data_IF_682906775910
#
_entry.id   IF_682906775910
#
_cell.length_a   1.000
_cell.length_b   1.000
_cell.length_c   1.000
_cell.angle_alpha   90.00
_cell.angle_beta   90.00
_cell.angle_gamma   90.00
#
_symmetry.space_group_name_H-M   'P 1'
#
loop_
_entity.id
_entity.type
_entity.pdbx_description
1 polymer ?
#
# COMPACT_ATOMS: atom_id res chain seq x y z
N UNK A 1 24.94 0.41 -4.34
CA UNK A 1 24.78 0.01 -3.46
C UNK A 1 24.85 -1.17 -2.61
N UNK A 2 25.11 -2.33 -3.32
CA UNK A 2 25.70 -3.23 -2.93
C UNK A 2 24.56 -4.39 -2.22
N UNK A 3 23.44 -4.40 -2.94
CA UNK A 3 22.22 -4.94 -2.90
C UNK A 3 22.49 -6.01 -4.40
N UNK A 4 22.15 -7.29 -3.62
CA UNK A 4 22.64 -8.68 -4.89
C UNK A 4 20.85 -8.40 -6.01
N UNK A 5 19.95 -8.65 -5.38
CA UNK A 5 18.86 -8.06 -6.59
C UNK A 5 18.22 -7.23 -6.25
N UNK A 6 17.48 -6.57 -6.78
CA UNK A 6 16.51 -5.59 -7.17
C UNK A 6 15.45 -5.54 -7.99
N UNK A 7 14.40 -5.33 -7.29
CA UNK A 7 12.82 -5.52 -7.99
C UNK A 7 12.11 -4.25 -7.96
N UNK A 8 11.77 -3.34 -9.45
CA UNK A 8 11.29 -2.52 -9.31
C UNK A 8 9.76 -3.03 -9.55
N UNK A 9 8.67 -1.94 -9.92
CA UNK A 9 7.11 -2.01 -10.45
C UNK A 9 6.98 -3.11 -11.78
N UNK A 10 8.06 -2.59 -12.44
CA UNK A 10 8.48 -3.24 -14.13
C UNK A 10 8.54 -4.68 -14.32
N UNK A 11 8.98 -5.05 -13.19
CA UNK A 11 9.51 -6.35 -13.04
C UNK A 11 8.51 -7.40 -11.96
N UNK A 12 7.01 -6.50 -11.53
CA UNK A 12 6.06 -6.70 -10.98
C UNK A 12 4.77 -7.08 -11.61
N UNK A 13 3.94 -8.00 -11.44
CA UNK A 13 2.78 -8.62 -12.10
C UNK A 13 1.68 -7.61 -11.15
N UNK A 14 1.55 -6.31 -10.99
CA UNK A 14 0.53 -5.34 -10.22
C UNK A 14 -1.08 -5.72 -10.55
N UNK A 15 -1.15 -6.78 -9.71
CA UNK A 15 -3.19 -6.78 -10.23
C UNK A 15 -3.53 -5.97 -9.48
N UNK A 16 -3.61 -5.21 -8.46
CA UNK A 16 -4.47 -4.48 -7.74
C UNK A 16 -4.07 -2.95 -7.89
N UNK A 17 -4.78 -2.38 -7.77
CA UNK A 17 -4.22 -0.62 -7.53
C UNK A 17 -5.44 -0.06 -6.87
N UNK A 18 -4.76 1.05 -5.80
CA UNK A 18 -5.87 2.25 -5.35
C UNK A 18 -6.65 2.88 -6.20
N UNK A 19 -7.77 3.54 -6.07
CA UNK A 19 -8.63 4.80 -6.82
C UNK A 19 -7.69 5.42 -7.52
N UNK A 20 -6.07 5.46 -6.95
CA UNK A 20 -5.99 7.27 -7.57
C UNK A 20 -4.47 6.04 -8.30
N UNK A 21 -4.34 4.63 -8.50
CA UNK A 21 -4.17 4.16 -9.62
C UNK A 21 -2.56 3.51 -8.84
N UNK A 22 -2.14 4.21 -7.64
CA UNK A 22 -1.23 3.20 -6.73
C UNK A 22 -0.94 1.80 -6.50
N UNK A 23 -0.26 1.04 -6.48
CA UNK A 23 0.16 -0.33 -6.32
C UNK A 23 -0.82 -0.48 -4.98
N UNK A 24 -1.15 -1.75 -5.04
CA UNK A 24 -1.83 -2.13 -3.08
C UNK A 24 -0.57 -2.62 -2.71
N UNK A 25 -0.49 -2.25 -1.16
CA UNK A 25 0.73 -2.98 -0.41
C UNK A 25 0.92 -4.51 -0.63
N UNK A 26 -0.63 -4.90 -0.74
CA UNK A 26 -0.42 -6.43 -0.76
C UNK A 26 0.23 -7.16 -2.06
N UNK A 27 -0.01 -6.36 -2.77
CA UNK A 27 1.08 -7.19 -4.17
C UNK A 27 2.38 -7.07 -3.91
N UNK A 28 2.91 -6.67 -2.72
CA UNK A 28 4.57 -6.90 -2.49
C UNK A 28 4.68 -7.93 -1.62
N UNK A 29 3.46 -8.77 -0.95
CA UNK A 29 3.89 -9.49 -0.31
C UNK A 29 4.51 -10.79 -0.86
N UNK A 30 3.73 -11.13 -2.28
CA UNK A 30 4.64 -12.25 -3.29
C UNK A 30 5.99 -11.84 -3.12
N UNK A 31 6.66 -10.53 -3.58
CA UNK A 31 7.59 -10.39 -4.04
C UNK A 31 8.82 -10.85 -2.82
N UNK A 32 7.78 -10.15 -1.86
CA UNK A 32 8.53 -10.39 -0.16
C UNK A 32 9.13 -11.24 -0.22
N UNK A 33 8.15 -12.73 -0.25
CA UNK A 33 8.46 -14.00 0.47
C UNK A 33 9.46 -14.22 -0.82
N UNK A 34 9.26 -13.91 -2.38
CA UNK A 34 10.35 -14.71 -3.32
C UNK A 34 12.08 -13.71 -2.78
N UNK A 35 11.88 -13.09 -2.57
CA UNK A 35 13.07 -12.52 -1.84
C UNK A 35 13.58 -13.06 -1.01
N UNK A 36 13.35 -13.41 0.01
CA UNK A 36 13.67 -14.02 1.28
C UNK A 36 14.24 -15.65 1.09
N UNK A 37 13.24 -15.92 0.05
CA UNK A 37 13.93 -17.53 -0.53
C UNK A 37 14.45 -17.66 -1.90
N UNK A 38 15.30 -16.43 -1.91
CA UNK A 38 16.02 -16.64 -3.06
C UNK A 38 17.71 -16.82 -2.59
N UNK A 39 17.95 -16.86 -1.77
CA UNK A 39 19.51 -17.47 -0.49
C UNK A 39 19.00 -18.57 0.51
N UNK A 40 19.77 -19.09 1.00
CA UNK A 40 19.71 -20.37 2.16
C UNK A 40 19.84 -19.74 3.45
N UNK A 41 20.86 -18.65 3.20
CA UNK A 41 21.46 -17.85 4.77
C UNK A 41 20.48 -16.37 5.07
N UNK A 42 20.62 -15.66 5.77
CA UNK A 42 20.19 -14.59 6.32
C UNK A 42 20.13 -13.55 5.36
N UNK A 43 18.94 -13.06 5.17
CA UNK A 43 18.42 -11.85 4.03
C UNK A 43 18.28 -10.63 4.69
N UNK A 44 18.72 -9.56 3.81
CA UNK A 44 17.91 -7.96 4.25
C UNK A 44 17.41 -7.58 3.15
N UNK A 45 16.19 -7.20 3.51
CA UNK A 45 15.45 -7.25 2.59
C UNK A 45 14.73 -5.66 2.53
N UNK A 46 15.27 -4.29 1.59
CA UNK A 46 14.77 -3.16 1.78
C UNK A 46 13.25 -3.03 0.83
N UNK A 47 12.30 -2.60 1.37
CA UNK A 47 10.72 -2.85 0.56
C UNK A 47 10.49 -0.77 0.50
N UNK A 48 10.01 -0.85 -0.32
CA UNK A 48 9.31 1.00 -0.47
C UNK A 48 7.75 0.23 -0.88
N UNK A 49 7.04 1.20 -0.07
CA UNK A 49 5.83 1.20 -0.84
C UNK A 49 4.78 2.31 -0.90
N UNK A 50 3.60 2.33 -1.37
CA UNK A 50 3.50 3.73 -2.19
C UNK A 50 1.86 3.68 -1.91
N UNK A 51 1.75 2.35 -1.30
CA UNK A 51 -0.33 2.57 -1.46
C UNK A 51 -0.41 4.07 -0.74
N UNK A 52 0.12 4.34 0.41
CA UNK A 52 -0.28 5.33 1.41
C UNK A 52 -0.08 6.58 1.13
N UNK A 53 0.94 6.99 -0.22
CA UNK A 53 1.56 7.99 -0.98
C UNK A 53 -0.02 9.13 -1.02
N UNK A 54 0.19 10.56 -1.18
CA UNK A 54 -0.14 11.48 -1.29
C UNK A 54 -1.11 11.69 -2.25
N UNK A 55 -1.86 13.07 -2.44
CA UNK A 55 -2.44 13.00 -3.49
C UNK A 55 -4.12 12.63 -3.13
N UNK A 56 -5.01 12.73 -1.73
CA UNK A 56 -5.89 12.44 -1.71
C UNK A 56 -7.04 12.66 -2.11
N UNK A 57 -8.37 11.75 -2.59
CA UNK A 57 -9.23 12.43 -3.64
C UNK A 57 -9.98 13.16 -2.71
N UNK A 58 -10.59 14.42 -3.16
CA UNK A 58 -11.55 14.73 -2.48
C UNK A 58 -12.93 14.47 -2.88
N UNK A 59 -13.29 13.76 -3.55
CA UNK A 59 -14.31 12.90 -3.95
C UNK A 59 -14.73 11.41 -3.67
N UNK A 60 -15.68 11.28 -3.12
CA UNK A 60 -16.07 9.75 -2.39
C UNK A 60 -15.32 8.85 -3.88
N UNK A 61 -14.77 8.25 -3.43
CA UNK A 61 -13.84 7.35 -4.42
C UNK A 61 -13.93 5.72 -3.77
N UNK A 62 -14.07 5.67 -2.49
CA UNK A 62 -14.65 4.20 -1.83
C UNK A 62 -16.00 4.01 -0.98
N UNK A 63 -16.63 2.99 -1.95
CA UNK A 63 -18.08 2.78 -2.19
C UNK A 63 -18.16 2.48 -0.26
N UNK A 64 -17.72 1.52 0.16
CA UNK A 64 -18.15 0.95 1.12
C UNK A 64 -16.55 1.15 1.92
N UNK A 65 -16.16 1.91 2.92
CA UNK A 65 -15.18 2.42 3.48
C UNK A 65 -14.79 1.55 5.38
N UNK A 66 -14.11 0.80 5.50
CA UNK A 66 -13.69 0.31 6.44
C UNK A 66 -13.96 0.76 7.81
N UNK A 67 -13.59 2.32 7.45
CA UNK A 67 -13.60 3.62 8.58
C UNK A 67 -14.32 4.42 8.33
N UNK A 68 -15.10 5.00 8.77
CA UNK A 68 -15.92 6.42 8.35
C UNK A 68 -15.18 7.56 8.93
N UNK A 69 -15.66 8.62 8.52
CA UNK A 69 -14.84 9.63 8.98
C UNK A 69 -16.38 10.68 9.09
N UNK A 70 -16.47 11.04 10.57
CA UNK A 70 -17.74 12.35 10.93
C UNK A 70 -16.99 13.32 11.31
N UNK A 71 -17.24 14.37 11.65
CA UNK A 71 -17.18 15.46 11.87
C UNK A 71 -16.75 17.01 10.85
N UNK A 72 -15.86 17.19 9.70
CA UNK A 72 -15.57 17.67 8.87
C UNK A 72 -17.05 18.36 7.70
N UNK A 73 -16.94 19.62 8.14
CA UNK A 73 -18.16 20.15 7.48
C UNK A 73 -17.97 20.44 5.96
N UNK A 74 -17.10 20.36 5.58
CA UNK A 74 -16.57 20.48 4.32
C UNK A 74 -16.23 19.12 3.44
N UNK A 75 -17.24 18.49 2.72
CA UNK A 75 -17.27 17.38 2.04
C UNK A 75 -16.16 16.88 1.55
N UNK A 76 -15.35 17.75 0.81
CA UNK A 76 -13.83 17.26 -0.03
C UNK A 76 -12.68 17.04 1.30
N UNK A 77 -12.94 17.53 2.35
CA UNK A 77 -12.02 17.06 3.22
C UNK A 77 -12.26 16.01 4.04
N UNK A 78 -13.82 15.56 4.22
CA UNK A 78 -14.16 14.60 4.71
C UNK A 78 -13.93 13.69 4.17
N UNK A 79 -13.81 13.72 2.67
CA UNK A 79 -14.00 12.68 1.49
C UNK A 79 -11.81 11.99 1.59
N UNK A 80 -11.37 13.01 1.75
CA UNK A 80 -9.63 13.17 1.50
C UNK A 80 -9.68 12.48 3.14
N UNK A 81 -10.08 12.76 4.29
CA UNK A 81 -9.76 11.92 5.36
C UNK A 81 -10.21 11.06 5.51
N UNK A 82 -11.18 10.26 4.50
CA UNK A 82 -11.76 9.10 4.81
C UNK A 82 -11.02 8.09 4.22
N UNK A 83 -10.40 8.64 3.14
CA UNK A 83 -9.46 7.94 1.95
C UNK A 83 -8.35 7.63 2.75
N UNK A 84 -7.82 8.79 3.00
CA UNK A 84 -6.05 8.30 4.01
C UNK A 84 -6.30 7.52 4.93
N UNK A 85 -7.44 7.51 6.50
CA UNK A 85 -7.67 6.89 6.91
C UNK A 85 -7.93 5.43 6.57
N UNK A 86 -8.54 4.96 5.31
CA UNK A 86 -8.63 3.82 4.87
C UNK A 86 -7.63 3.10 4.50
N UNK A 87 -6.31 3.72 3.71
CA UNK A 87 -5.10 3.51 3.21
C UNK A 87 -4.54 3.13 4.13
N UNK A 88 -4.49 3.82 5.37
CA UNK A 88 -3.31 3.37 6.75
C UNK A 88 -4.06 1.97 7.30
N UNK A 89 -5.42 1.82 7.13
CA UNK A 89 -5.91 0.38 7.69
C UNK A 89 -5.23 -0.23 6.70
N UNK A 90 -5.51 0.04 5.50
CA UNK A 90 -4.80 -1.41 4.45
C UNK A 90 -3.45 -1.33 5.04
N UNK A 91 -2.48 -0.49 5.07
CA UNK A 91 -1.21 -0.64 5.65
C UNK A 91 -0.93 -1.98 6.80
N UNK A 92 -1.63 -1.31 7.17
CA UNK A 92 -1.43 -2.12 9.15
C UNK A 92 -2.01 -3.42 8.50
N UNK A 93 -2.89 -3.75 7.83
CA UNK A 93 -3.00 -4.93 7.86
C UNK A 93 -2.22 -5.90 7.09
N UNK A 94 -1.18 -5.35 5.95
CA UNK A 94 -0.64 -5.37 5.02
C UNK A 94 0.85 -5.51 6.30
N UNK A 95 0.98 -5.00 7.02
CA UNK A 95 1.82 -5.05 8.25
C UNK A 95 1.74 -6.46 9.36
N UNK A 96 0.34 -6.67 9.13
CA UNK A 96 -0.12 -7.78 10.05
C UNK A 96 0.10 -8.96 9.30
N UNK A 97 -0.16 -8.99 7.85
CA UNK A 97 0.47 -10.11 6.94
C UNK A 97 1.58 -10.37 6.72
N UNK A 98 2.77 -9.70 7.38
CA UNK A 98 4.02 -10.04 6.57
C UNK A 98 4.97 -10.67 7.56
N UNK A 99 3.73 -10.72 9.08
CA UNK A 99 4.08 -11.62 10.72
C UNK A 99 3.99 -12.98 10.67
#
# INVERSE_FOLDING_TARGET
MGFDHYTSKEFMNILQTTPNGWATDDVLLKYLDQSMNTTEGQDFVFTVSVQGHGEYPTEKVIENPKIVVTGPEDEGKKNAWEYYVNMVHEMDEFAGNLV
#
